data_IF_030162403313
#
_entry.id   IF_030162403313
#
_cell.length_a   1.000
_cell.length_b   1.000
_cell.length_c   1.000
_cell.angle_alpha   90.00
_cell.angle_beta   90.00
_cell.angle_gamma   90.00
#
_symmetry.space_group_name_H-M   'P 1'
#
loop_
_entity.id
_entity.type
_entity.pdbx_description
1 polymer ?
#
# COMPACT_ATOMS: atom_id res chain seq x y z
N UNK A 1 -15.87 -2.39 -36.39
CA UNK A 1 -14.46 -2.29 -35.18
C UNK A 1 -13.36 -1.55 -35.66
N UNK A 2 -13.01 -0.33 -35.16
CA UNK A 2 -11.69 0.49 -35.87
C UNK A 2 -10.51 -0.08 -35.06
N UNK A 3 -9.64 -0.17 -35.65
CA UNK A 3 -8.20 -1.33 -35.50
C UNK A 3 -7.91 -0.32 -34.11
N UNK A 4 -7.42 -1.06 -32.90
CA UNK A 4 -7.08 0.05 -31.81
C UNK A 4 -5.94 0.67 -31.75
N UNK A 5 -5.65 1.68 -31.71
CA UNK A 5 -4.83 2.84 -32.36
C UNK A 5 -3.57 2.33 -31.33
N UNK A 6 -2.66 1.61 -31.67
CA UNK A 6 -1.50 0.86 -31.56
C UNK A 6 -0.25 1.64 -30.91
N UNK A 7 -0.39 3.02 -30.52
CA UNK A 7 0.55 3.88 -30.01
C UNK A 7 0.58 3.46 -28.71
N UNK A 8 1.18 4.17 -27.99
CA UNK A 8 1.03 4.42 -26.57
C UNK A 8 0.84 5.75 -26.49
N UNK A 9 0.42 6.11 -24.72
CA UNK A 9 -0.29 7.24 -24.52
C UNK A 9 0.49 8.71 -25.05
N UNK A 10 2.24 8.50 -24.80
CA UNK A 10 3.12 9.63 -25.44
C UNK A 10 3.49 9.21 -26.29
N UNK A 11 3.46 8.38 -27.25
CA UNK A 11 4.53 7.67 -28.13
C UNK A 11 4.32 8.74 -29.27
N UNK A 12 3.00 9.68 -29.57
CA UNK A 12 2.94 10.58 -31.12
C UNK A 12 3.45 12.02 -30.50
N UNK A 13 3.47 12.54 -29.34
CA UNK A 13 3.93 13.85 -29.29
C UNK A 13 5.79 13.61 -29.11
N UNK A 14 5.76 12.01 -28.33
CA UNK A 14 7.66 11.93 -28.49
C UNK A 14 8.02 11.47 -30.20
N UNK A 15 7.21 11.57 -30.68
CA UNK A 15 8.14 10.95 -31.93
C UNK A 15 8.27 12.31 -32.82
N UNK A 16 7.09 13.06 -32.65
CA UNK A 16 7.75 14.28 -33.43
C UNK A 16 8.84 15.31 -32.43
N UNK A 17 9.22 15.29 -32.15
CA UNK A 17 9.87 15.95 -30.75
C UNK A 17 11.86 15.84 -31.65
N UNK A 18 12.33 16.99 -31.68
CA UNK A 18 13.88 17.37 -32.13
C UNK A 18 14.57 15.68 -31.12
N UNK A 19 15.59 15.15 -31.96
CA UNK A 19 16.32 14.56 -30.43
C UNK A 19 17.30 15.31 -29.26
N UNK A 20 17.30 16.39 -29.21
CA UNK A 20 18.12 17.15 -28.60
C UNK A 20 17.17 17.24 -27.51
N UNK A 21 15.56 17.68 -27.69
CA UNK A 21 14.44 17.74 -27.05
C UNK A 21 14.37 16.47 -25.97
N UNK A 22 14.28 15.04 -26.85
CA UNK A 22 14.37 13.51 -26.44
C UNK A 22 15.83 13.50 -25.35
N UNK A 23 16.24 13.78 -25.33
CA UNK A 23 17.67 13.49 -24.97
C UNK A 23 17.68 14.57 -23.29
N UNK A 24 17.45 15.53 -23.14
CA UNK A 24 17.25 16.83 -22.27
C UNK A 24 16.30 16.01 -21.42
N UNK A 25 15.13 15.70 -22.46
CA UNK A 25 13.91 15.58 -21.42
C UNK A 25 13.80 13.75 -20.45
N UNK A 26 14.51 12.84 -21.62
CA UNK A 26 14.93 11.66 -20.84
C UNK A 26 15.91 12.04 -19.58
N UNK A 27 17.11 12.74 -19.76
CA UNK A 27 17.63 13.04 -18.81
C UNK A 27 16.97 13.75 -17.53
N UNK A 28 16.01 14.57 -17.49
CA UNK A 28 15.42 15.56 -16.88
C UNK A 28 14.16 14.27 -15.92
N UNK A 29 13.69 13.80 -16.69
CA UNK A 29 12.72 12.52 -16.16
C UNK A 29 13.17 11.36 -15.17
N UNK A 30 14.67 11.19 -15.74
CA UNK A 30 15.28 10.24 -15.11
C UNK A 30 16.04 10.80 -13.83
N UNK A 31 16.76 12.46 -13.69
CA UNK A 31 17.05 12.56 -12.34
C UNK A 31 15.90 13.39 -11.49
N UNK A 32 14.73 13.80 -12.16
CA UNK A 32 13.37 14.23 -10.89
C UNK A 32 13.11 12.40 -10.13
N UNK A 33 13.01 11.31 -10.87
CA UNK A 33 12.70 10.41 -10.48
C UNK A 33 13.33 9.62 -9.53
N UNK A 34 14.86 9.83 -9.93
CA UNK A 34 15.81 9.54 -9.01
C UNK A 34 16.34 10.47 -7.46
N UNK A 35 16.15 11.77 -7.88
CA UNK A 35 16.29 12.30 -6.78
C UNK A 35 14.39 12.42 -5.58
N UNK A 36 13.23 12.37 -6.34
CA UNK A 36 12.03 11.94 -5.47
C UNK A 36 12.20 10.88 -4.73
N UNK A 37 12.85 9.31 -5.91
CA UNK A 37 13.15 8.20 -5.35
C UNK A 37 14.05 7.93 -4.12
N UNK A 38 14.68 8.75 -4.07
CA UNK A 38 15.83 8.87 -3.13
C UNK A 38 15.63 9.41 -1.85
N UNK A 39 15.78 10.69 -1.92
CA UNK A 39 15.13 11.46 -1.13
C UNK A 39 13.95 11.72 -0.34
N UNK A 40 12.76 11.53 -1.36
CA UNK A 40 11.78 12.04 -1.08
C UNK A 40 11.14 10.68 -0.24
N UNK A 41 10.75 9.43 -0.39
CA UNK A 41 10.92 8.11 -0.05
C UNK A 41 10.92 8.18 1.20
N UNK A 42 9.61 7.26 1.94
CA UNK A 42 10.43 7.77 3.47
C UNK A 42 11.20 6.21 3.60
N UNK A 43 11.57 6.55 4.57
CA UNK A 43 12.82 5.61 5.34
C UNK A 43 12.14 4.70 6.10
N UNK A 44 12.15 3.28 6.44
CA UNK A 44 11.55 2.26 7.24
C UNK A 44 12.53 2.23 8.65
N UNK A 45 14.24 2.64 8.07
CA UNK A 45 14.84 2.54 9.11
C UNK A 45 15.82 1.08 9.01
N UNK A 46 15.61 0.12 7.89
CA UNK A 46 16.12 -1.21 7.61
C UNK A 46 16.65 -0.23 5.98
N UNK A 47 18.07 -0.50 5.91
CA UNK A 47 18.83 0.24 5.09
C UNK A 47 18.75 -0.25 3.69
N UNK A 48 18.91 -1.93 3.66
CA UNK A 48 18.41 -2.87 2.58
C UNK A 48 16.62 -2.59 2.02
N UNK A 49 15.63 -2.76 2.70
CA UNK A 49 14.71 -1.91 2.54
C UNK A 49 15.18 -0.81 1.94
N UNK A 50 15.30 0.02 2.09
CA UNK A 50 14.93 1.24 1.71
C UNK A 50 15.60 1.50 0.50
N UNK A 51 16.84 0.60 0.03
CA UNK A 51 17.95 0.85 -1.15
C UNK A 51 16.58 0.20 -1.70
N UNK A 52 15.95 -1.15 -1.79
CA UNK A 52 15.28 -2.16 -2.75
C UNK A 52 13.90 -0.74 -2.62
N UNK A 53 12.85 -0.45 -1.82
CA UNK A 53 12.17 0.51 -1.91
C UNK A 53 12.67 2.00 -3.34
N UNK A 54 13.46 2.18 -2.92
CA UNK A 54 14.26 3.80 -3.50
C UNK A 54 14.45 3.58 -5.04
N UNK A 55 15.12 1.76 -5.55
CA UNK A 55 15.63 1.32 -6.26
C UNK A 55 13.71 0.80 -7.35
N UNK A 56 12.91 0.39 -6.20
CA UNK A 56 11.60 0.25 -7.30
C UNK A 56 10.87 1.69 -7.68
N UNK A 57 10.91 2.79 -6.65
CA UNK A 57 10.50 3.62 -6.33
C UNK A 57 10.42 4.89 -7.58
N UNK A 58 11.97 4.38 -8.29
CA UNK A 58 12.76 5.00 -9.66
C UNK A 58 12.85 4.47 -10.80
N UNK A 59 12.94 3.07 -10.52
CA UNK A 59 13.27 2.30 -12.02
C UNK A 59 12.02 1.96 -12.45
N UNK A 60 10.90 1.91 -11.83
CA UNK A 60 9.70 1.03 -11.80
C UNK A 60 8.95 2.35 -13.13
N UNK A 61 8.51 3.57 -12.48
CA UNK A 61 8.07 4.55 -13.78
C UNK A 61 8.71 5.41 -14.28
N UNK A 62 10.22 5.18 -14.27
CA UNK A 62 10.96 5.04 -15.74
C UNK A 62 10.75 4.11 -16.88
N UNK A 63 10.51 2.98 -16.44
CA UNK A 63 9.88 1.42 -17.18
C UNK A 63 9.28 2.03 -17.43
N UNK A 64 7.85 2.57 -17.36
CA UNK A 64 6.23 2.39 -17.82
C UNK A 64 6.61 3.41 -18.59
N UNK A 65 7.21 4.95 -18.43
CA UNK A 65 7.54 6.11 -19.05
C UNK A 65 8.28 5.65 -20.12
N UNK A 66 9.16 4.80 -20.16
CA UNK A 66 10.19 3.98 -21.32
C UNK A 66 9.32 3.18 -22.46
N UNK A 67 8.29 2.16 -21.60
CA UNK A 67 7.32 1.40 -22.45
C UNK A 67 6.52 2.24 -23.30
N UNK A 68 5.29 3.39 -22.85
CA UNK A 68 4.74 4.61 -23.36
C UNK A 68 5.45 4.88 -24.19
N UNK A 69 6.78 5.70 -24.50
CA UNK A 69 7.73 6.63 -25.53
C UNK A 69 7.56 5.87 -27.02
N UNK A 70 8.06 4.28 -26.76
CA UNK A 70 7.87 3.81 -27.86
C UNK A 70 7.07 2.34 -28.51
N UNK A 71 5.82 2.14 -27.75
CA UNK A 71 5.07 1.35 -27.23
C UNK A 71 4.76 0.26 -29.08
N UNK A 72 4.48 1.29 -30.10
CA UNK A 72 4.18 0.73 -30.99
C UNK A 72 5.20 0.05 -31.78
N UNK A 73 6.63 0.34 -31.70
CA UNK A 73 8.35 0.08 -32.20
C UNK A 73 8.17 -1.66 -31.61
N UNK A 74 7.55 -2.16 -30.54
CA UNK A 74 7.96 -3.33 -30.18
C UNK A 74 7.24 -4.30 -30.88
N UNK A 75 7.26 -5.81 -30.65
CA UNK A 75 6.25 -7.08 -31.70
C UNK A 75 5.35 -6.99 -30.72
N UNK A 76 4.59 -7.31 -31.67
CA UNK A 76 3.09 -7.41 -30.80
C UNK A 76 3.10 -8.51 -30.03
N UNK A 77 3.80 -9.38 -29.67
CA UNK A 77 3.66 -9.98 -28.67
C UNK A 77 4.60 -9.79 -27.26
N UNK A 78 5.05 -8.89 -27.79
CA UNK A 78 6.03 -8.12 -26.27
C UNK A 78 5.13 -7.31 -25.79
N UNK A 79 4.63 -6.17 -26.53
CA UNK A 79 3.53 -5.23 -26.44
C UNK A 79 2.34 -5.93 -25.46
N UNK A 80 1.51 -7.16 -25.87
CA UNK A 80 0.92 -7.80 -25.21
C UNK A 80 1.36 -8.56 -23.76
N UNK A 81 2.32 -8.70 -23.66
CA UNK A 81 3.16 -9.40 -22.49
C UNK A 81 3.59 -8.41 -21.93
N UNK A 82 3.84 -7.07 -22.36
CA UNK A 82 4.30 -5.97 -21.16
C UNK A 82 3.03 -5.45 -20.72
N UNK A 83 1.97 -5.25 -20.87
CA UNK A 83 0.70 -4.73 -21.02
C UNK A 83 0.05 -5.73 -20.15
N UNK A 84 0.04 -6.98 -19.85
CA UNK A 84 -0.37 -7.85 -18.98
C UNK A 84 0.39 -7.72 -17.75
N UNK A 85 2.06 -8.04 -17.76
CA UNK A 85 2.60 -7.73 -16.98
C UNK A 85 2.58 -6.33 -16.26
N UNK A 86 2.15 -5.26 -16.77
CA UNK A 86 2.17 -4.37 -16.16
C UNK A 86 0.56 -4.15 -15.44
N UNK A 87 -0.40 -4.67 -15.98
CA UNK A 87 -1.02 -4.66 -15.43
C UNK A 87 -1.44 -5.59 -13.96
N UNK A 88 -0.83 -7.09 -14.08
CA UNK A 88 -0.85 -8.11 -13.07
C UNK A 88 0.33 -6.96 -11.90
N UNK A 89 0.90 -6.67 -12.32
CA UNK A 89 2.08 -6.06 -10.96
C UNK A 89 1.57 -5.00 -10.73
N UNK A 90 1.31 -4.05 -11.19
CA UNK A 90 0.01 -2.38 -10.97
C UNK A 90 -1.14 -3.06 -9.88
N UNK A 91 -1.48 -4.35 -10.56
CA UNK A 91 -2.81 -5.15 -9.48
C UNK A 91 -2.42 -5.43 -8.44
N UNK A 92 -1.19 -6.29 -7.95
CA UNK A 92 -0.62 -7.28 -7.12
C UNK A 92 -0.05 -6.18 -6.20
N UNK A 93 0.42 -4.68 -7.12
CA UNK A 93 1.00 -3.90 -6.13
C UNK A 93 -0.03 -2.86 -5.29
N UNK A 94 -1.10 -2.54 -5.75
CA UNK A 94 -2.29 -2.20 -5.31
C UNK A 94 -2.99 -3.33 -4.31
N UNK A 95 -3.27 -4.53 -4.15
CA UNK A 95 -3.74 -5.32 -3.43
C UNK A 95 -2.78 -5.26 -2.46
N UNK A 96 -1.18 -5.62 -2.14
CA UNK A 96 -0.63 -5.44 -1.03
C UNK A 96 -0.35 -4.47 -0.66
N UNK A 97 -0.97 -3.25 -0.96
CA UNK A 97 -0.73 -2.07 -0.42
C UNK A 97 -1.65 -1.87 0.50
N UNK A 98 -3.10 -2.20 -0.10
CA UNK A 98 -4.73 -2.12 0.50
C UNK A 98 -4.71 -3.48 1.64
N UNK A 99 -4.38 -4.46 1.34
CA UNK A 99 -4.23 -5.48 2.43
C UNK A 99 -3.37 -5.13 3.30
N UNK A 100 -1.70 -4.37 3.23
CA UNK A 100 -0.73 -4.07 4.37
C UNK A 100 -1.23 -3.08 5.09
N UNK A 101 -2.11 -1.87 4.44
CA UNK A 101 -3.04 -0.98 5.10
C UNK A 101 -4.15 -1.57 5.93
N UNK A 102 -4.67 -2.34 5.70
CA UNK A 102 -5.54 -3.19 6.83
C UNK A 102 -5.01 -3.63 7.71
N UNK A 103 -4.13 -3.87 7.44
CA UNK A 103 -3.39 -5.10 8.82
C UNK A 103 -2.91 -4.13 9.55
N UNK A 104 -2.37 -3.00 9.01
CA UNK A 104 -1.82 -1.82 10.15
C UNK A 104 -2.45 -1.47 11.05
N UNK A 105 -3.93 -1.04 10.27
CA UNK A 105 -5.29 -0.90 11.50
C UNK A 105 -5.82 -1.76 11.79
N UNK A 106 -5.91 -2.61 11.67
CA UNK A 106 -6.03 -4.08 12.65
C UNK A 106 -4.97 -3.63 13.79
N UNK A 107 -3.54 -4.29 13.42
CA UNK A 107 -2.80 -3.84 14.61
C UNK A 107 -2.45 -2.89 15.54
N UNK A 108 -3.00 -1.62 14.89
CA UNK A 108 -3.16 -0.23 15.99
C UNK A 108 -4.24 -0.49 16.33
N UNK A 109 -5.59 -1.14 16.43
CA UNK A 109 -7.05 -1.26 16.97
C UNK A 109 -6.27 -2.65 18.07
N UNK A 110 -5.83 -3.75 17.53
CA UNK A 110 -5.25 -4.73 18.70
C UNK A 110 -4.56 -4.10 19.59
N UNK A 111 -3.21 -3.76 19.47
CA UNK A 111 -2.08 -2.76 20.02
C UNK A 111 -3.02 -2.03 21.40
N UNK A 112 -4.03 -0.70 20.83
CA UNK A 112 -4.59 0.13 21.97
C UNK A 112 -5.34 -0.79 22.46
N UNK A 113 -5.97 -1.77 22.03
CA UNK A 113 -7.16 -2.15 23.27
C UNK A 113 -6.40 -3.07 24.33
N UNK A 114 -4.95 -3.65 23.57
CA UNK A 114 -4.14 -4.22 24.72
C UNK A 114 -3.46 -3.53 25.56
N UNK A 115 -3.18 -1.99 25.37
CA UNK A 115 -2.77 -1.44 26.07
C UNK A 115 -3.41 -0.81 27.14
N UNK A 116 -5.05 -0.87 26.79
CA UNK A 116 -6.09 -0.25 27.41
C UNK A 116 -6.59 -1.09 28.87
N UNK A 117 -6.11 -2.60 28.23
CA UNK A 117 -6.53 -3.64 28.81
C UNK A 117 -6.03 -3.43 30.64
N UNK A 118 -4.54 -2.90 31.30
CA UNK A 118 -4.44 -2.90 32.68
C UNK A 118 -4.79 -1.86 33.42
N UNK A 119 -5.73 -0.54 32.58
CA UNK A 119 -6.67 0.26 33.04
C UNK A 119 -8.33 -0.45 32.95
N UNK A 120 -8.68 -1.73 32.94
CA UNK A 120 -9.77 -1.95 32.79
C UNK A 120 -9.93 -3.41 33.48
N UNK A 121 -8.87 -3.73 33.88
CA UNK A 121 -8.68 -4.77 35.00
C UNK A 121 -8.24 -4.58 35.87
N UNK A 122 -7.29 -3.51 36.42
CA UNK A 122 -6.55 -3.12 37.72
C UNK A 122 -5.18 -3.40 37.58
N UNK A 123 -3.95 -2.57 37.96
CA UNK A 123 -2.63 -3.14 38.13
C UNK A 123 -2.45 -4.06 38.80
N UNK A 124 -3.36 -5.22 39.54
CA UNK A 124 -3.11 -6.04 40.50
C UNK A 124 -3.67 -7.62 40.69
N UNK A 125 -3.83 -7.75 38.88
CA UNK A 125 -3.98 -9.33 38.66
C UNK A 125 -3.17 -10.20 38.90
N UNK A 126 -1.86 -10.24 39.06
CA UNK A 126 -0.99 -10.66 39.26
C UNK A 126 -0.27 -11.77 40.49
N UNK A 127 -0.84 -11.59 41.47
CA UNK A 127 -0.85 -12.19 42.94
C UNK A 127 -2.24 -13.07 43.54
N UNK A 128 -3.35 -12.32 42.95
CA UNK A 128 -4.74 -12.58 43.67
C UNK A 128 -5.05 -14.43 43.33
N UNK A 129 -4.68 -15.15 42.18
CA UNK A 129 -5.23 -16.23 42.11
C UNK A 129 -4.67 -17.41 42.56
N UNK A 130 -3.62 -17.54 43.13
CA UNK A 130 -2.65 -18.27 44.14
C UNK A 130 -3.31 -17.97 45.66
N UNK A 131 -3.69 -17.43 46.12
CA UNK A 131 -4.07 -16.50 47.38
C UNK A 131 -5.98 -16.54 47.54
N UNK A 132 -6.59 -17.05 46.24
CA UNK A 132 -7.61 -17.61 46.55
C UNK A 132 -7.93 -18.71 46.48
N UNK A 133 -7.17 -19.53 46.48
CA UNK A 133 -7.04 -20.74 45.94
C UNK A 133 -6.92 -21.75 47.35
N UNK A 134 -6.36 -21.09 48.31
CA UNK A 134 -6.08 -21.55 49.93
C UNK A 134 -7.16 -20.87 50.66
N UNK A 135 -8.12 -20.13 50.67
CA UNK A 135 -9.09 -19.59 51.59
C UNK A 135 -10.72 -20.66 52.15
N UNK A 136 -10.40 -20.81 52.35
CA UNK A 136 -11.99 -22.01 52.47
C UNK A 136 -13.38 -20.87 52.94
N UNK A 137 -14.01 -20.35 51.72
CA UNK A 137 -15.54 -20.29 52.18
C UNK A 137 -15.42 -19.21 52.57
N UNK A 138 -15.25 -18.35 51.55
CA UNK A 138 -15.58 -16.17 51.65
C UNK A 138 -15.42 -16.37 50.61
N UNK A 139 -16.47 -15.70 49.18
CA UNK A 139 -16.82 -15.05 48.12
C UNK A 139 -15.73 -13.72 48.45
N UNK A 140 -14.41 -13.76 48.49
CA UNK A 140 -13.89 -12.45 48.72
C UNK A 140 -14.52 -11.65 47.49
N UNK A 141 -14.22 -10.01 48.08
CA UNK A 141 -15.36 -9.53 47.06
C UNK A 141 -14.11 -9.17 45.24
N UNK A 142 -12.47 -9.64 45.72
CA UNK A 142 -11.23 -9.13 44.88
C UNK A 142 -11.53 -10.65 43.85
N UNK A 143 -12.33 -11.73 44.24
CA UNK A 143 -12.59 -12.65 43.42
C UNK A 143 -13.31 -12.14 42.10
N UNK A 144 -14.21 -11.18 42.68
CA UNK A 144 -15.82 -11.22 42.09
C UNK A 144 -15.10 -9.97 41.04
N UNK A 145 -14.18 -8.79 41.73
CA UNK A 145 -13.85 -7.73 41.13
C UNK A 145 -13.16 -8.45 39.95
N UNK A 146 -12.27 -9.72 40.02
CA UNK A 146 -11.20 -9.77 39.05
C UNK A 146 -12.15 -10.96 37.88
N UNK A 147 -12.80 -12.09 38.21
CA UNK A 147 -13.78 -12.02 37.40
C UNK A 147 -14.88 -11.53 36.60
N UNK A 148 -15.23 -10.10 36.99
CA UNK A 148 -15.97 -8.92 36.25
C UNK A 148 -14.70 -8.80 35.01
N UNK A 149 -13.93 -8.28 35.98
CA UNK A 149 -12.59 -8.03 34.58
C UNK A 149 -12.50 -8.64 33.64
N UNK A 150 -11.79 -10.32 33.84
CA UNK A 150 -11.78 -10.79 33.04
C UNK A 150 -12.81 -11.03 31.66
N UNK A 151 -14.32 -10.93 32.41
CA UNK A 151 -15.48 -11.49 32.15
C UNK A 151 -15.08 -9.89 30.42
N UNK A 152 -15.43 -8.44 31.22
CA UNK A 152 -15.18 -7.32 30.21
C UNK A 152 -14.02 -7.74 29.49
N UNK A 153 -12.85 -8.11 29.46
CA UNK A 153 -11.65 -8.13 29.06
C UNK A 153 -12.41 -9.15 27.62
N UNK A 154 -12.81 -9.70 28.17
CA UNK A 154 -13.18 -11.45 27.25
C UNK A 154 -14.43 -10.70 26.27
N UNK A 155 -15.33 -10.00 26.48
CA UNK A 155 -16.59 -9.01 26.09
C UNK A 155 -15.69 -8.34 24.85
N UNK A 156 -14.65 -7.47 24.80
CA UNK A 156 -14.27 -6.42 24.49
C UNK A 156 -13.26 -7.26 23.47
N UNK A 157 -13.00 -8.70 23.57
CA UNK A 157 -12.00 -9.41 22.38
C UNK A 157 -13.10 -9.43 21.49
N UNK A 158 -13.95 -10.80 21.86
CA UNK A 158 -14.78 -11.00 21.39
C UNK A 158 -15.49 -10.10 20.17
N UNK A 159 -15.77 -9.06 20.75
CA UNK A 159 -16.61 -7.68 19.54
C UNK A 159 -15.88 -6.96 19.09
N UNK A 160 -14.32 -7.09 19.17
CA UNK A 160 -13.37 -6.54 18.39
C UNK A 160 -13.18 -7.91 17.09
N UNK A 161 -13.05 -8.57 17.51
CA UNK A 161 -13.04 -9.77 16.36
C UNK A 161 -14.51 -9.46 15.93
N UNK A 162 -15.29 -9.22 16.10
CA UNK A 162 -16.79 -9.10 15.08
C UNK A 162 -16.41 -8.12 14.24
N UNK A 163 -16.08 -7.09 14.97
CA UNK A 163 -16.07 -5.50 14.02
C UNK A 163 -15.19 -5.69 13.36
N UNK A 164 -14.19 -6.06 13.46
CA UNK A 164 -12.69 -7.14 11.99
C UNK A 164 -13.88 -7.76 11.08
N UNK A 165 -14.24 -8.11 11.45
CA UNK A 165 -14.91 -9.71 10.24
C UNK A 165 -16.48 -8.74 9.68
N UNK A 166 -17.16 -8.22 10.34
CA UNK A 166 -17.81 -6.92 9.88
C UNK A 166 -17.36 -5.66 9.05
N UNK A 167 -16.20 -5.20 9.53
CA UNK A 167 -15.85 -4.42 8.57
C UNK A 167 -15.54 -5.12 7.27
N UNK A 168 -14.62 -6.20 7.28
CA UNK A 168 -13.91 -6.38 5.86
C UNK A 168 -15.50 -6.76 5.20
N UNK A 169 -16.27 -7.40 5.68
CA UNK A 169 -17.59 -7.77 4.61
C UNK A 169 -18.63 -6.56 4.23
N UNK A 170 -18.72 -5.44 5.49
CA UNK A 170 -19.24 -4.30 5.12
C UNK A 170 -18.81 -3.26 4.08
N UNK A 171 -16.83 -3.07 4.10
CA UNK A 171 -16.55 -1.94 3.17
C UNK A 171 -15.89 -2.97 1.64
N UNK A 172 -16.86 -4.08 1.54
CA UNK A 172 -16.83 -4.39 0.57
C UNK A 172 -14.86 -4.38 -0.11
N UNK A 173 -14.09 -4.94 0.78
CA UNK A 173 -12.49 -4.30 0.73
C UNK A 173 -12.28 -5.43 -0.57
N UNK A 174 -12.66 -6.20 -0.68
CA UNK A 174 -12.06 -6.89 -2.00
C UNK A 174 -12.35 -6.02 -3.51
N UNK A 175 -13.92 -5.81 -2.93
CA UNK A 175 -14.44 -4.97 -4.65
C UNK A 175 -13.34 -3.56 -4.76
N UNK A 176 -13.10 -2.99 -3.61
CA UNK A 176 -12.36 -1.42 -3.20
C UNK A 176 -10.93 -2.04 -3.85
N UNK A 177 -9.85 -3.02 -3.21
CA UNK A 177 -8.81 -2.94 -3.62
C UNK A 177 -8.68 -3.85 -4.49
N UNK A 178 -9.34 -4.63 -5.23
CA UNK A 178 -9.05 -5.49 -6.66
C UNK A 178 -9.91 -5.26 -7.65
N UNK A 179 -11.49 -4.77 -7.88
CA UNK A 179 -11.95 -4.63 -8.44
C UNK A 179 -11.81 -2.99 -9.21
N UNK A 180 -11.66 -2.22 -8.30
CA UNK A 180 -11.97 -1.02 -8.84
C UNK A 180 -10.57 -0.43 -9.74
N UNK A 181 -9.71 -0.72 -9.28
CA UNK A 181 -8.37 -0.54 -9.60
C UNK A 181 -8.46 -1.60 -10.90
N UNK A 182 -8.57 -2.70 -11.19
CA UNK A 182 -8.77 -3.36 -12.55
C UNK A 182 -9.41 -2.43 -13.50
N UNK A 183 -10.57 -1.95 -13.31
CA UNK A 183 -11.55 -1.37 -14.50
C UNK A 183 -11.25 -0.42 -15.03
N UNK A 184 -10.03 0.43 -14.05
CA UNK A 184 -9.26 1.95 -13.89
C UNK A 184 -8.19 1.44 -14.83
N UNK A 185 -7.68 0.90 -14.46
CA UNK A 185 -6.28 0.02 -15.30
C UNK A 185 -6.45 -0.30 -16.72
N UNK A 186 -8.13 -1.57 -16.85
CA UNK A 186 -8.12 -1.65 -18.33
C UNK A 186 -8.79 -0.41 -19.04
N UNK A 187 -9.59 0.49 -18.61
CA UNK A 187 -9.64 1.90 -19.21
C UNK A 187 -8.39 2.47 -19.72
N UNK A 188 -7.67 2.43 -18.88
CA UNK A 188 -6.01 3.58 -19.49
C UNK A 188 -5.54 2.68 -20.15
N UNK A 189 -4.43 1.55 -19.98
CA UNK A 189 -3.84 0.94 -19.94
C UNK A 189 -3.92 -0.08 -21.58
N UNK A 190 -5.30 -0.83 -21.68
CA UNK A 190 -6.03 -1.53 -22.84
C UNK A 190 -6.87 -0.31 -23.91
N UNK A 191 -7.93 0.14 -23.00
CA UNK A 191 -8.72 1.19 -24.31
C UNK A 191 -8.10 2.69 -24.62
N UNK A 192 -7.01 2.73 -24.11
CA UNK A 192 -6.11 3.84 -24.40
C UNK A 192 -6.74 4.77 -24.72
N UNK A 193 -8.25 5.52 -24.31
CA UNK A 193 -8.62 6.79 -24.54
C UNK A 193 -8.19 8.23 -24.72
N UNK A 194 -7.21 8.44 -23.80
CA UNK A 194 -6.46 9.63 -23.79
C UNK A 194 -5.18 9.20 -24.19
N UNK A 195 -5.13 10.35 -25.03
CA UNK A 195 -3.53 10.50 -26.26
C UNK A 195 -2.60 12.00 -25.70
N UNK A 196 -1.81 12.26 -25.27
CA UNK A 196 -0.91 13.48 -24.95
C UNK A 196 -0.77 14.01 -25.81
N UNK A 197 -1.57 14.84 -26.82
CA UNK A 197 -1.31 16.15 -27.64
C UNK A 197 -0.32 17.12 -27.39
N UNK A 198 -0.43 17.50 -26.16
CA UNK A 198 0.25 18.77 -25.87
C UNK A 198 1.78 18.68 -24.80
N UNK A 199 2.49 19.42 -24.73
CA UNK A 199 3.66 19.43 -24.15
C UNK A 199 3.34 18.83 -22.25
N UNK A 200 1.94 19.97 -21.77
CA UNK A 200 1.61 19.84 -20.73
C UNK A 200 0.77 18.41 -20.14
N UNK A 201 0.28 17.94 -21.32
CA UNK A 201 -0.02 16.26 -20.99
C UNK A 201 0.66 15.30 -20.86
N UNK A 202 1.63 15.74 -21.97
CA UNK A 202 2.66 14.91 -21.95
C UNK A 202 3.81 14.74 -20.75
N UNK A 203 3.77 16.26 -20.27
CA UNK A 203 4.26 16.21 -18.83
C UNK A 203 3.98 15.75 -17.86
N UNK A 204 2.49 16.33 -17.57
CA UNK A 204 1.77 16.08 -16.72
C UNK A 204 1.44 14.48 -16.37
N UNK A 205 1.51 13.66 -17.72
CA UNK A 205 1.29 12.09 -17.47
C UNK A 205 2.47 11.43 -16.73
N UNK A 206 3.62 11.86 -17.66
CA UNK A 206 5.28 11.39 -17.16
C UNK A 206 5.38 11.90 -15.85
N UNK A 207 4.99 12.60 -15.21
CA UNK A 207 5.39 13.36 -13.48
C UNK A 207 4.82 12.29 -12.86
N UNK A 208 3.09 12.59 -13.01
CA UNK A 208 1.60 11.74 -12.66
C UNK A 208 2.43 10.03 -12.47
N UNK A 209 2.99 9.56 -13.49
CA UNK A 209 3.30 8.57 -13.02
C UNK A 209 4.31 8.32 -12.13
N UNK A 210 5.15 9.38 -12.04
CA UNK A 210 6.65 8.98 -11.50
C UNK A 210 6.12 9.74 -9.62
N UNK A 211 5.01 10.70 -9.45
CA UNK A 211 4.67 11.02 -8.48
C UNK A 211 3.77 9.92 -7.69
N UNK A 212 2.63 9.38 -8.46
CA UNK A 212 1.65 8.10 -7.92
C UNK A 212 3.02 6.94 -7.64
N UNK A 213 3.98 6.52 -8.19
CA UNK A 213 5.08 5.51 -7.74
C UNK A 213 5.49 6.16 -6.20
N UNK A 214 6.06 7.36 -6.10
CA UNK A 214 6.66 7.40 -5.05
C UNK A 214 5.61 7.52 -3.58
N UNK A 215 4.58 8.01 -4.00
CA UNK A 215 3.73 7.99 -3.05
C UNK A 215 3.11 6.25 -2.72
N UNK A 216 2.94 5.81 -3.47
CA UNK A 216 2.90 4.44 -3.34
C UNK A 216 4.31 3.86 -2.56
N UNK A 217 5.09 3.94 -3.54
CA UNK A 217 6.36 3.39 -2.39
C UNK A 217 6.87 3.83 -1.20
N UNK A 218 5.89 5.50 -0.87
CA UNK A 218 5.99 5.53 0.69
C UNK A 218 5.12 5.36 1.50
N UNK A 219 4.22 5.27 1.40
CA UNK A 219 2.97 4.18 1.60
C UNK A 219 3.44 3.11 2.25
N UNK A 220 4.07 1.99 1.14
CA UNK A 220 4.86 0.75 1.72
C UNK A 220 5.55 1.10 2.91
N UNK A 221 6.60 1.73 2.76
CA UNK A 221 7.72 2.03 3.69
C UNK A 221 6.91 2.72 5.03
N UNK A 222 5.86 3.04 5.10
CA UNK A 222 5.37 3.47 6.31
C UNK A 222 4.82 2.28 7.06
N UNK A 223 3.84 1.54 6.18
CA UNK A 223 3.25 0.44 6.39
C UNK A 223 4.32 -0.78 7.15
N UNK A 224 5.49 -1.01 6.62
CA UNK A 224 6.60 -1.79 6.96
C UNK A 224 7.44 -0.74 8.31
N UNK A 225 7.27 0.19 8.53
CA UNK A 225 7.72 0.83 9.62
C UNK A 225 7.05 0.90 10.60
N UNK A 226 5.80 1.37 11.10
CA UNK A 226 4.57 0.85 11.70
C UNK A 226 4.39 -0.79 12.38
N UNK A 227 4.87 -1.49 11.39
CA UNK A 227 5.05 -3.08 11.34
C UNK A 227 6.13 -3.74 12.34
N UNK A 228 6.94 -2.91 11.74
CA UNK A 228 8.18 -3.03 12.35
C UNK A 228 9.04 -2.71 13.70
N UNK A 229 8.46 -0.96 13.63
CA UNK A 229 9.14 -0.34 15.00
C UNK A 229 8.51 -0.27 16.13
N UNK A 230 6.86 -0.74 16.46
CA UNK A 230 6.27 -1.12 17.71
C UNK A 230 7.07 -2.45 18.27
N UNK A 231 7.59 -1.90 19.57
CA UNK A 231 8.44 -2.74 20.01
C UNK A 231 7.22 -3.92 20.85
N UNK A 232 7.81 -5.53 20.65
CA UNK A 232 7.42 -6.30 21.53
C UNK A 232 7.06 -5.90 22.85
N UNK A 233 5.48 -5.96 23.19
CA UNK A 233 5.11 -5.59 24.45
C UNK A 233 6.11 -6.19 25.72
N UNK A 234 6.69 -6.19 26.05
CA UNK A 234 7.41 -6.76 27.11
C UNK A 234 6.79 -6.12 28.50
#
# INVERSE_FOLDING_TARGET
MSKPNLRGVTEEFWSEQKEDFKLYWSLASKAVAGILGFFVVTKTGFGWIDTIVSVFATGVPLLIIASQRALSKYPPLLRRRITRYSLCATLAAVTALGVGFYLAVIYGLITGVVKSLPSLVGSDFSPSLTTVMNAPGALNPDFIQNAIGFLNCFIVLVSLVAAIFNSFRALQIEELIHWAPKRGLFKYLVRRKVKAQDMLMFAGFEFGIIMTSIMFSSTVAIIVHVITMTPAVT
#
